data_IF_314588127908
#
_entry.id   IF_314588127908
#
_cell.length_a   1.000
_cell.length_b   1.000
_cell.length_c   1.000
_cell.angle_alpha   90.00
_cell.angle_beta   90.00
_cell.angle_gamma   90.00
#
_symmetry.space_group_name_H-M   'P 1'
#
loop_
_entity.id
_entity.type
_entity.pdbx_description
1 polymer ?
#
# COMPACT_ATOMS: atom_id res chain seq x y z
N UNK A 1 6.41 6.34 -6.82
CA UNK A 1 6.86 7.31 -5.85
C UNK A 1 8.45 7.17 -5.08
N UNK A 2 8.66 7.83 -4.39
CA UNK A 2 9.90 7.34 -3.77
C UNK A 2 10.61 7.66 -2.38
N UNK A 3 10.90 8.22 -2.16
CA UNK A 3 12.05 7.99 -0.74
C UNK A 3 13.20 8.70 -0.71
N UNK A 4 13.34 10.00 -0.60
CA UNK A 4 14.16 10.75 -0.67
C UNK A 4 15.00 10.87 0.97
N UNK A 5 16.33 10.69 0.69
CA UNK A 5 17.26 10.88 1.52
C UNK A 5 17.69 12.05 1.79
N UNK A 6 17.50 12.55 3.06
CA UNK A 6 18.10 14.14 3.39
C UNK A 6 17.14 14.15 4.97
N UNK A 7 17.92 15.29 5.71
CA UNK A 7 17.78 15.97 7.07
C UNK A 7 16.70 15.01 7.74
N UNK A 8 15.53 14.48 7.13
CA UNK A 8 14.28 14.16 7.85
C UNK A 8 13.25 12.88 7.26
N UNK A 9 14.60 12.25 5.79
CA UNK A 9 13.69 11.22 5.15
C UNK A 9 12.47 11.14 4.67
N UNK A 10 11.99 11.42 3.49
CA UNK A 10 10.82 12.01 2.69
C UNK A 10 9.90 11.25 2.06
N UNK A 11 8.68 10.18 2.31
CA UNK A 11 7.96 9.23 1.35
C UNK A 11 7.17 10.62 0.82
N UNK A 12 7.82 10.91 -0.94
CA UNK A 12 6.99 11.37 -2.08
C UNK A 12 5.93 10.46 -3.32
N UNK A 13 5.16 11.33 -3.42
CA UNK A 13 4.37 10.30 -4.32
C UNK A 13 4.55 11.63 -5.50
N UNK A 14 4.39 11.65 -6.83
CA UNK A 14 3.99 11.86 -8.07
C UNK A 14 3.21 12.29 -8.60
N UNK A 15 3.51 13.69 -9.61
CA UNK A 15 2.40 14.15 -10.05
C UNK A 15 3.30 14.07 -11.27
N UNK A 16 2.26 13.29 -12.74
CA UNK A 16 3.21 13.31 -13.92
C UNK A 16 2.71 13.82 -14.79
N UNK A 17 2.96 14.81 -15.59
CA UNK A 17 2.34 15.44 -16.58
C UNK A 17 2.30 14.98 -17.95
N UNK A 18 1.22 14.67 -18.46
CA UNK A 18 1.29 13.80 -19.99
C UNK A 18 0.85 14.91 -21.05
N UNK A 19 1.21 14.90 -22.36
CA UNK A 19 1.17 15.94 -23.27
C UNK A 19 1.19 14.90 -24.69
N UNK A 20 0.38 15.34 -25.88
CA UNK A 20 0.89 14.64 -26.95
C UNK A 20 1.65 14.40 -27.62
N UNK A 21 2.28 13.69 -28.28
CA UNK A 21 3.47 13.61 -28.99
C UNK A 21 2.96 14.44 -29.96
N UNK A 22 4.37 14.90 -30.81
CA UNK A 22 4.15 15.73 -31.92
C UNK A 22 4.20 13.99 -33.26
N UNK A 23 2.96 14.21 -34.25
CA UNK A 23 2.20 15.38 -34.88
C UNK A 23 1.26 16.20 -34.18
N UNK A 24 0.32 14.74 -33.64
CA UNK A 24 -0.78 14.78 -32.80
C UNK A 24 -1.26 15.64 -31.87
N UNK A 25 0.09 16.59 -31.24
CA UNK A 25 0.09 17.61 -30.46
C UNK A 25 -0.26 19.25 -30.87
N UNK A 26 -0.62 19.11 -32.66
CA UNK A 26 -0.92 20.06 -33.22
C UNK A 26 -2.21 20.38 -33.53
N UNK A 27 -2.77 18.79 -32.87
CA UNK A 27 -4.42 18.86 -33.19
C UNK A 27 -5.23 18.94 -32.05
N UNK A 28 -4.39 18.75 -30.86
CA UNK A 28 -4.55 18.65 -29.06
C UNK A 28 -3.55 19.72 -28.37
N UNK A 29 -3.26 20.80 -29.20
CA UNK A 29 -2.01 21.47 -27.87
C UNK A 29 -2.35 22.05 -26.53
N UNK A 30 -3.12 22.11 -26.35
CA UNK A 30 -4.05 22.61 -24.84
C UNK A 30 -3.83 21.07 -23.65
N UNK A 31 -4.06 19.56 -24.36
CA UNK A 31 -4.82 18.67 -23.82
C UNK A 31 -3.13 18.33 -22.71
N UNK A 32 -3.68 18.44 -21.83
CA UNK A 32 -3.04 17.99 -20.52
C UNK A 32 -3.38 16.78 -19.69
N UNK A 33 -2.92 15.36 -19.62
CA UNK A 33 -3.37 14.40 -18.67
C UNK A 33 -2.48 14.39 -17.58
N UNK A 34 -2.87 14.93 -16.24
CA UNK A 34 -1.70 14.86 -15.00
C UNK A 34 -2.04 12.90 -14.50
N UNK A 35 -1.08 12.43 -14.20
CA UNK A 35 -1.47 11.14 -13.60
C UNK A 35 -0.94 11.56 -11.93
N UNK A 36 -2.03 11.40 -11.16
CA UNK A 36 -1.84 12.23 -9.58
C UNK A 36 -1.45 10.92 -8.93
N UNK A 37 -0.75 10.74 -8.56
CA UNK A 37 -0.17 9.26 -7.65
C UNK A 37 -0.50 9.69 -6.39
N UNK A 38 -1.28 8.77 -5.49
CA UNK A 38 -1.78 9.20 -4.02
C UNK A 38 -1.03 7.63 -3.03
N UNK A 39 -0.95 8.03 -1.70
CA UNK A 39 -0.96 7.26 -0.66
C UNK A 39 -2.02 7.30 0.04
N UNK A 40 -2.64 6.14 0.56
CA UNK A 40 -3.97 6.10 1.38
C UNK A 40 -4.11 6.80 2.80
N UNK A 41 -2.55 6.95 3.27
CA UNK A 41 -2.01 7.03 4.71
C UNK A 41 -0.96 8.17 4.28
N UNK A 42 -1.37 9.42 4.70
CA UNK A 42 -0.31 10.13 4.42
C UNK A 42 -0.51 11.45 5.55
N UNK A 43 0.44 12.52 5.72
CA UNK A 43 0.36 13.71 6.80
C UNK A 43 -0.92 14.07 6.13
N UNK A 44 -2.06 15.26 7.23
CA UNK A 44 -3.14 16.18 6.57
C UNK A 44 -2.62 17.01 5.28
N UNK A 45 -1.19 17.40 5.27
CA UNK A 45 -0.75 18.59 4.50
C UNK A 45 -0.93 18.17 3.48
N UNK A 46 -0.34 16.77 3.48
CA UNK A 46 -0.30 16.52 2.07
C UNK A 46 -1.53 15.85 1.41
N UNK A 47 -2.37 15.80 1.65
CA UNK A 47 -4.27 15.67 1.37
C UNK A 47 -4.70 17.08 1.15
N UNK A 48 -4.14 18.08 1.87
CA UNK A 48 -4.76 19.35 1.85
C UNK A 48 -4.26 20.18 0.65
N UNK A 49 -2.43 19.54 0.14
CA UNK A 49 -2.18 20.14 -0.93
C UNK A 49 -2.42 19.95 -2.21
N UNK A 50 -2.93 18.25 -2.46
CA UNK A 50 -3.20 17.47 -3.53
C UNK A 50 -4.52 18.59 -3.45
N UNK A 51 -5.82 18.74 -2.53
CA UNK A 51 -6.97 18.97 -3.03
C UNK A 51 -7.06 20.26 -3.90
N UNK A 52 -6.34 21.69 -3.13
CA UNK A 52 -6.10 22.53 -3.41
C UNK A 52 -5.19 22.48 -5.40
N UNK A 53 -4.12 21.49 -5.60
CA UNK A 53 -3.56 21.34 -6.90
C UNK A 53 -5.08 20.92 -7.52
N UNK A 54 -5.54 19.76 -7.60
CA UNK A 54 -6.71 19.69 -8.16
C UNK A 54 -7.75 20.64 -8.50
N UNK A 55 -7.75 21.55 -7.85
CA UNK A 55 -9.09 22.53 -8.21
C UNK A 55 -8.89 23.85 -9.56
N UNK A 56 -7.43 23.53 -10.02
CA UNK A 56 -7.59 23.91 -10.95
C UNK A 56 -7.77 23.28 -12.27
N UNK A 57 -8.06 21.80 -12.01
CA UNK A 57 -8.34 21.27 -13.33
C UNK A 57 -9.81 20.91 -14.20
N UNK A 58 -10.21 20.58 -14.71
CA UNK A 58 -11.50 20.91 -15.72
C UNK A 58 -11.97 19.70 -15.04
N UNK A 59 -11.37 18.15 -15.06
CA UNK A 59 -12.02 17.01 -14.70
C UNK A 59 -10.72 16.87 -14.32
N UNK A 60 -11.48 15.70 -13.17
CA UNK A 60 -10.13 15.00 -11.37
C UNK A 60 -11.14 13.40 -11.73
N UNK A 61 -10.41 12.44 -12.56
CA UNK A 61 -10.71 11.57 -12.44
C UNK A 61 -10.21 10.75 -11.04
N UNK A 62 -11.23 10.07 -10.71
CA UNK A 62 -10.68 9.44 -9.22
C UNK A 62 -11.13 7.95 -9.35
N UNK A 63 -10.32 7.52 -8.17
CA UNK A 63 -10.42 5.86 -7.98
C UNK A 63 -11.15 5.91 -6.68
N UNK A 64 -12.11 4.98 -6.60
CA UNK A 64 -13.22 4.47 -5.68
C UNK A 64 -13.96 3.18 -6.05
N UNK A 65 -13.79 2.16 -5.34
CA UNK A 65 -14.65 1.05 -6.02
C UNK A 65 -16.05 1.12 -4.49
N UNK A 66 -17.02 1.53 -5.37
CA UNK A 66 -18.05 2.09 -4.27
C UNK A 66 -20.08 1.17 -4.71
N UNK A 67 -20.49 0.78 -3.99
CA UNK A 67 -21.88 0.86 -4.75
C UNK A 67 -22.64 1.58 -5.54
N UNK A 68 -23.27 0.88 -6.82
CA UNK A 68 -24.04 1.76 -7.50
C UNK A 68 -24.47 3.12 -7.15
N UNK A 69 -25.59 2.05 -6.16
CA UNK A 69 -26.41 2.95 -4.88
C UNK A 69 -25.94 4.40 -4.75
N UNK A 70 -24.48 3.87 -3.80
CA UNK A 70 -23.81 5.50 -3.73
C UNK A 70 -22.84 6.30 -4.65
N UNK A 71 -23.14 6.12 -5.92
CA UNK A 71 -22.71 6.84 -6.79
C UNK A 71 -23.92 7.87 -7.25
N UNK A 72 -25.09 6.70 -7.51
CA UNK A 72 -26.31 7.20 -7.83
C UNK A 72 -26.50 8.66 -7.21
N UNK A 73 -26.92 8.14 -5.45
CA UNK A 73 -27.25 9.30 -4.48
C UNK A 73 -26.26 10.59 -5.06
N UNK A 74 -25.17 10.28 -4.94
CA UNK A 74 -23.82 11.55 -4.94
C UNK A 74 -24.45 12.31 -6.61
N UNK A 75 -24.72 11.58 -7.36
CA UNK A 75 -25.06 11.96 -8.71
C UNK A 75 -26.38 13.22 -8.55
N UNK A 76 -27.42 12.94 -7.96
CA UNK A 76 -28.55 13.32 -7.66
C UNK A 76 -28.23 14.05 -6.47
N UNK A 77 -27.51 14.24 -5.32
CA UNK A 77 -27.12 15.06 -4.83
C UNK A 77 -26.77 16.62 -4.71
N UNK A 78 -26.43 16.59 -6.12
CA UNK A 78 -26.34 17.89 -6.77
C UNK A 78 -27.08 19.08 -6.95
N UNK A 79 -28.73 18.35 -7.17
CA UNK A 79 -29.96 18.80 -6.94
C UNK A 79 -30.64 18.94 -6.11
N UNK A 80 -30.35 18.14 -4.88
CA UNK A 80 -31.10 18.15 -3.55
C UNK A 80 -30.29 18.50 -2.26
N UNK A 81 -29.54 19.52 -1.97
CA UNK A 81 -28.78 20.31 -1.12
C UNK A 81 -30.34 20.35 0.05
N UNK A 82 -30.92 19.16 0.51
CA UNK A 82 -31.00 19.55 1.89
C UNK A 82 -31.37 18.09 2.32
N UNK A 83 -31.06 17.72 3.37
CA UNK A 83 -31.61 16.49 4.81
C UNK A 83 -31.47 15.11 3.80
N UNK A 84 -30.26 14.54 4.35
CA UNK A 84 -30.43 13.59 5.66
C UNK A 84 -28.98 12.73 6.25
N UNK A 85 -28.21 13.63 7.29
CA UNK A 85 -27.01 12.77 7.35
C UNK A 85 -27.50 11.28 7.88
N UNK A 86 -27.91 10.57 7.27
CA UNK A 86 -28.01 8.90 7.68
C UNK A 86 -26.73 7.97 6.37
N UNK A 87 -25.61 7.72 6.64
CA UNK A 87 -24.81 7.03 6.17
C UNK A 87 -25.03 5.35 6.78
N UNK A 88 -25.61 4.93 5.95
CA UNK A 88 -25.61 3.65 5.83
C UNK A 88 -24.47 3.02 4.46
N UNK A 89 -23.00 3.42 5.23
CA UNK A 89 -22.58 2.74 4.26
C UNK A 89 -22.05 1.65 5.22
N UNK A 90 -21.67 0.41 4.71
CA UNK A 90 -21.71 -0.86 5.10
C UNK A 90 -20.94 -0.89 5.37
N UNK A 91 -20.22 -1.72 6.54
CA UNK A 91 -18.68 -2.00 7.39
C UNK A 91 -17.45 -2.20 6.51
N UNK A 92 -17.09 -1.15 6.21
CA UNK A 92 -15.59 -1.21 5.45
C UNK A 92 -14.70 -2.05 6.47
N UNK A 93 -14.35 -3.14 6.34
CA UNK A 93 -13.24 -3.68 7.16
C UNK A 93 -12.17 -2.99 6.90
N UNK A 94 -11.97 -3.27 5.76
CA UNK A 94 -10.57 -2.63 5.19
C UNK A 94 -10.73 -0.94 5.39
N UNK A 95 -11.72 -0.18 5.30
CA UNK A 95 -11.76 1.27 6.06
C UNK A 95 -11.14 1.24 7.55
N UNK A 96 -11.48 0.74 8.30
CA UNK A 96 -11.41 0.76 9.94
C UNK A 96 -9.58 -0.05 9.92
N UNK A 97 -9.23 -1.06 8.95
CA UNK A 97 -7.98 -1.14 9.64
C UNK A 97 -7.06 0.14 8.81
N UNK A 98 -7.08 0.32 7.47
CA UNK A 98 -6.43 1.39 7.09
C UNK A 98 -6.74 2.93 8.45
N UNK A 99 -7.28 3.06 9.07
CA UNK A 99 -7.93 4.11 9.86
C UNK A 99 -6.88 3.90 11.24
N UNK A 100 -7.07 2.79 11.63
CA UNK A 100 -6.14 2.41 12.59
C UNK A 100 -4.84 2.36 12.53
N UNK A 101 -4.16 2.25 11.37
CA UNK A 101 -2.55 1.54 10.95
C UNK A 101 -2.50 3.58 10.88
N UNK A 102 -3.48 4.55 10.08
CA UNK A 102 -3.00 5.41 10.15
C UNK A 102 -2.59 6.60 11.72
N UNK A 103 -3.73 6.05 12.51
CA UNK A 103 -3.66 6.46 13.45
C UNK A 103 -1.93 5.97 14.26
N UNK A 104 -1.78 4.63 14.61
CA UNK A 104 -0.01 4.11 15.14
C UNK A 104 0.70 4.84 14.12
N UNK A 105 0.96 5.15 12.97
CA UNK A 105 1.67 6.25 12.47
C UNK A 105 1.40 7.53 12.72
N UNK A 106 1.01 7.77 13.52
CA UNK A 106 0.33 9.44 13.89
C UNK A 106 0.02 10.02 11.87
N UNK A 107 -0.76 9.53 11.55
CA UNK A 107 -0.90 9.75 10.19
C UNK A 107 -2.47 9.67 9.80
N UNK A 108 -2.67 10.60 8.71
CA UNK A 108 -4.55 10.27 8.17
C UNK A 108 -4.21 9.91 7.34
N UNK A 109 -5.87 9.27 7.20
CA UNK A 109 -6.71 8.37 6.14
C UNK A 109 -7.23 9.68 4.68
N UNK A 110 -7.12 9.09 3.62
CA UNK A 110 -7.15 9.99 2.57
C UNK A 110 -8.74 10.26 2.23
N UNK A 111 -10.02 8.86 2.35
CA UNK A 111 -11.31 9.44 2.75
C UNK A 111 -11.44 10.26 3.40
N UNK A 112 -10.76 10.55 4.56
CA UNK A 112 -10.71 12.03 5.43
C UNK A 112 -10.90 13.05 5.38
N UNK A 113 -9.56 13.10 4.31
CA UNK A 113 -9.19 14.47 3.69
C UNK A 113 -9.92 15.15 2.85
N UNK A 114 -9.64 14.34 1.85
CA UNK A 114 -10.13 14.53 0.41
C UNK A 114 -11.25 14.96 0.21
N UNK A 115 -11.87 16.23 -0.49
CA UNK A 115 -13.49 16.54 -0.96
C UNK A 115 -13.64 16.33 -2.02
N UNK A 116 -14.71 15.02 -2.04
CA UNK A 116 -15.08 14.39 -3.80
C UNK A 116 -16.22 14.74 -4.39
N UNK A 117 -16.42 16.11 -3.26
CA UNK A 117 -17.80 16.08 -3.91
C UNK A 117 -18.04 17.67 -5.04
N UNK A 118 -16.23 17.78 -5.18
CA UNK A 118 -16.90 18.94 -6.32
C UNK A 118 -17.38 18.71 -7.55
N UNK A 119 -18.02 19.72 -8.62
CA UNK A 119 -18.77 19.20 -9.57
C UNK A 119 -17.69 18.18 -10.61
N UNK A 120 -16.35 18.92 -10.99
CA UNK A 120 -15.11 18.68 -11.39
C UNK A 120 -14.46 17.16 -11.22
N UNK A 121 -15.13 16.55 -10.31
CA UNK A 121 -14.77 15.34 -9.75
C UNK A 121 -15.79 14.71 -10.45
N UNK A 122 -15.39 13.37 -10.79
CA UNK A 122 -16.09 12.10 -11.61
C UNK A 122 -15.07 10.99 -11.25
N UNK A 123 -15.96 10.32 -10.96
CA UNK A 123 -15.62 8.68 -10.60
C UNK A 123 -15.08 7.93 -11.87
N UNK A 124 -14.52 7.75 -11.54
CA UNK A 124 -13.60 6.86 -13.12
C UNK A 124 -13.09 5.32 -12.63
N UNK A 125 -13.59 4.66 -12.10
CA UNK A 125 -13.31 2.96 -11.53
C UNK A 125 -14.84 2.15 -11.86
N UNK A 126 -14.52 1.24 -10.84
CA UNK A 126 -15.54 0.07 -10.95
C UNK A 126 -16.62 0.36 -10.06
N UNK A 127 -17.76 0.11 -10.23
CA UNK A 127 -18.91 0.05 -9.36
C UNK A 127 -18.54 -1.19 -8.06
N UNK A 128 -19.09 -1.73 -7.38
CA UNK A 128 -18.80 -2.29 -6.31
C UNK A 128 -18.89 -4.03 -6.51
N UNK A 129 -20.51 -3.37 -7.33
CA UNK A 129 -21.24 -4.85 -7.79
C UNK A 129 -20.11 -5.74 -9.24
N UNK A 130 -20.02 -4.71 -10.15
CA UNK A 130 -18.89 -5.18 -11.31
C UNK A 130 -17.97 -5.38 -11.18
N UNK A 131 -17.52 -4.90 -9.88
CA UNK A 131 -15.94 -5.64 -9.69
C UNK A 131 -15.63 -6.60 -8.71
N UNK A 132 -16.89 -7.13 -8.25
CA UNK A 132 -16.88 -8.53 -7.50
C UNK A 132 -17.59 -9.29 -8.94
N UNK A 133 -18.00 -8.78 -9.88
CA UNK A 133 -18.79 -9.82 -10.70
C UNK A 133 -17.45 -10.54 -11.53
N UNK A 134 -16.17 -9.17 -11.59
CA UNK A 134 -15.46 -9.80 -12.48
C UNK A 134 -14.20 -10.43 -12.03
N UNK A 135 -14.33 -9.96 -10.62
CA UNK A 135 -13.16 -11.00 -9.57
C UNK A 135 -13.82 -12.40 -9.98
N UNK A 136 -15.13 -12.34 -9.71
CA UNK A 136 -15.56 -14.12 -9.49
C UNK A 136 -15.15 -14.55 -10.95
N UNK A 137 -15.59 -14.10 -11.93
CA UNK A 137 -15.48 -14.56 -13.57
C UNK A 137 -13.98 -14.99 -13.57
N UNK A 138 -13.09 -14.16 -13.33
CA UNK A 138 -11.41 -14.39 -13.38
C UNK A 138 -10.84 -15.01 -12.63
N UNK A 139 -11.65 -15.62 -11.43
CA UNK A 139 -11.18 -16.75 -10.32
C UNK A 139 -10.21 -15.88 -9.60
N UNK A 140 -10.25 -14.09 -9.42
CA UNK A 140 -9.30 -13.36 -8.74
C UNK A 140 -9.91 -13.51 -7.04
N UNK A 141 -8.71 -12.98 -6.19
CA UNK A 141 -9.23 -12.19 -5.38
C UNK A 141 -8.32 -11.22 -4.75
N UNK A 142 -7.82 -10.54 -3.83
CA UNK A 142 -7.18 -9.74 -3.08
C UNK A 142 -6.03 -10.99 -2.76
N UNK A 143 -6.70 -11.61 -2.52
CA UNK A 143 -5.21 -13.17 -1.72
C UNK A 143 -4.48 -13.22 -2.84
N UNK A 144 -5.22 -14.05 -3.73
CA UNK A 144 -4.40 -14.54 -5.30
C UNK A 144 -3.80 -13.61 -5.69
N UNK A 145 -4.10 -12.37 -5.47
CA UNK A 145 -3.25 -11.12 -6.43
C UNK A 145 -2.15 -10.93 -5.38
N UNK A 146 -2.26 -11.29 -4.40
CA UNK A 146 -1.25 -10.62 -3.26
C UNK A 146 0.10 -11.79 -3.39
N UNK A 147 -0.43 -12.96 -3.43
CA UNK A 147 0.20 -14.46 -3.21
C UNK A 147 1.18 -14.19 -4.75
N UNK A 148 0.51 -13.77 -5.91
CA UNK A 148 0.79 -14.28 -7.56
C UNK A 148 2.03 -13.03 -7.88
N UNK A 149 1.86 -11.86 -7.07
CA UNK A 149 2.93 -10.55 -7.02
C UNK A 149 4.01 -11.09 -5.96
N UNK A 150 3.54 -11.58 -4.68
CA UNK A 150 5.13 -12.24 -3.82
C UNK A 150 5.50 -12.71 -4.28
N UNK A 151 5.37 -14.26 -5.52
CA UNK A 151 6.15 -15.27 -6.15
C UNK A 151 6.24 -14.38 -6.97
N UNK A 152 6.26 -14.08 -8.04
CA UNK A 152 6.76 -12.84 -9.00
C UNK A 152 8.00 -11.84 -8.66
N UNK A 153 7.55 -11.47 -7.27
CA UNK A 153 8.64 -10.28 -6.81
C UNK A 153 9.87 -11.26 -5.99
N UNK A 154 9.82 -12.33 -5.35
CA UNK A 154 10.64 -13.09 -4.73
C UNK A 154 11.33 -14.00 -5.51
N UNK A 155 10.80 -14.42 -7.08
CA UNK A 155 11.30 -14.82 -7.78
C UNK A 155 12.38 -13.77 -8.63
N UNK A 156 12.05 -12.59 -8.94
CA UNK A 156 12.94 -11.48 -9.74
C UNK A 156 14.10 -11.12 -8.63
N UNK A 157 13.94 -11.26 -7.51
CA UNK A 157 14.74 -10.48 -6.25
C UNK A 157 16.08 -11.44 -6.02
N UNK A 158 15.19 -13.20 -5.86
CA UNK A 158 16.24 -14.40 -5.79
C UNK A 158 16.90 -14.53 -7.22
N UNK A 159 16.58 -14.44 -8.41
CA UNK A 159 17.77 -13.96 -9.64
C UNK A 159 18.39 -12.77 -9.49
N UNK A 160 18.18 -12.22 -8.93
CA UNK A 160 19.20 -10.81 -8.77
C UNK A 160 20.00 -10.28 -7.47
N UNK A 161 19.66 -11.62 -6.55
CA UNK A 161 20.59 -11.17 -5.42
C UNK A 161 21.43 -12.41 -4.80
N UNK A 162 22.49 -12.07 -5.06
CA UNK A 162 24.09 -12.79 -4.46
C UNK A 162 23.31 -12.03 -2.83
N UNK A 163 23.49 -13.21 -2.05
CA UNK A 163 23.75 -13.19 -0.79
C UNK A 163 25.19 -12.85 0.06
N UNK A 164 25.15 -11.34 0.71
CA UNK A 164 26.33 -11.40 1.42
C UNK A 164 27.14 -12.46 2.31
N UNK A 165 28.47 -12.99 1.82
CA UNK A 165 28.74 -13.82 2.09
C UNK A 165 29.38 -13.39 3.39
N UNK A 166 28.81 -12.25 4.14
CA UNK A 166 29.42 -11.99 5.79
C UNK A 166 28.72 -12.29 6.76
N UNK A 167 27.65 -12.78 6.34
CA UNK A 167 26.36 -12.68 7.52
C UNK A 167 26.85 -14.14 7.72
N UNK A 168 26.84 -14.31 8.92
CA UNK A 168 26.51 -15.69 9.71
C UNK A 168 25.61 -16.53 9.50
N UNK A 169 25.53 -18.28 9.21
CA UNK A 169 24.77 -19.27 8.33
C UNK A 169 23.19 -18.95 8.60
N UNK A 170 22.79 -18.91 9.59
CA UNK A 170 21.60 -18.70 10.41
C UNK A 170 20.86 -17.58 9.65
N UNK A 171 21.70 -16.11 10.02
CA UNK A 171 21.05 -14.57 9.55
C UNK A 171 20.79 -14.63 8.57
N UNK A 172 21.74 -15.69 7.49
CA UNK A 172 21.71 -15.43 6.32
C UNK A 172 20.21 -16.21 5.79
N UNK A 173 20.12 -17.66 6.83
CA UNK A 173 18.75 -18.08 5.99
C UNK A 173 17.54 -17.54 6.61
N UNK A 174 17.69 -17.08 7.62
CA UNK A 174 16.33 -16.10 8.47
C UNK A 174 15.89 -15.23 7.29
N UNK A 175 17.17 -14.64 7.02
CA UNK A 175 16.59 -13.45 5.75
C UNK A 175 15.78 -13.76 4.72
N UNK A 176 16.92 -14.80 3.96
CA UNK A 176 16.38 -15.95 2.81
C UNK A 176 14.78 -16.05 3.16
N UNK A 177 14.39 -16.78 4.17
CA UNK A 177 13.67 -16.93 4.52
C UNK A 177 12.64 -16.22 4.55
N UNK A 178 12.51 -14.58 5.44
CA UNK A 178 11.67 -13.53 5.20
C UNK A 178 11.41 -13.08 3.51
N UNK A 179 12.47 -13.10 2.86
CA UNK A 179 12.30 -12.78 1.56
C UNK A 179 11.62 -13.54 0.51
N UNK A 180 11.34 -14.91 0.78
CA UNK A 180 10.49 -15.98 0.06
C UNK A 180 9.18 -16.79 0.39
N UNK A 181 9.41 -16.49 2.00
CA UNK A 181 8.40 -17.19 2.68
C UNK A 181 7.05 -15.29 2.89
N UNK A 182 5.65 -15.97 2.95
CA UNK A 182 5.13 -14.50 3.07
C UNK A 182 5.13 -14.58 4.91
N UNK A 183 5.51 -13.18 4.90
CA UNK A 183 5.65 -12.83 6.05
C UNK A 183 4.65 -11.19 6.91
N UNK A 184 4.24 -11.43 7.84
CA UNK A 184 4.03 -10.18 8.67
C UNK A 184 4.57 -8.76 8.12
N UNK A 185 4.42 -7.80 8.07
CA UNK A 185 5.05 -6.58 7.24
C UNK A 185 6.08 -5.78 9.02
N UNK A 186 5.66 -6.48 10.06
CA UNK A 186 5.90 -6.54 11.24
C UNK A 186 7.42 -7.69 12.06
N UNK A 187 6.96 -8.96 11.09
CA UNK A 187 7.78 -10.04 11.03
C UNK A 187 9.22 -9.65 10.59
N UNK A 188 8.22 -8.90 8.78
CA UNK A 188 9.39 -8.64 7.52
C UNK A 188 10.55 -7.16 8.28
N UNK A 189 9.77 -6.55 8.94
CA UNK A 189 10.50 -5.48 9.76
C UNK A 189 11.52 -5.73 10.94
N UNK A 190 11.00 -6.89 11.65
CA UNK A 190 12.15 -7.77 12.84
C UNK A 190 13.27 -7.93 12.20
N UNK A 191 13.16 -8.90 11.53
CA UNK A 191 14.42 -9.81 10.46
C UNK A 191 14.83 -8.84 9.43
N UNK A 192 14.73 -7.95 8.94
CA UNK A 192 15.24 -6.55 8.23
C UNK A 192 16.20 -6.07 9.74
N UNK A 193 15.85 -5.95 10.65
CA UNK A 193 16.00 -4.71 11.37
C UNK A 193 17.51 -6.18 12.04
N UNK A 194 17.03 -7.53 12.70
CA UNK A 194 18.29 -7.92 13.41
C UNK A 194 19.11 -8.74 12.39
N UNK A 195 18.91 -9.04 11.10
CA UNK A 195 19.66 -9.19 9.63
C UNK A 195 20.81 -8.36 9.24
N UNK A 196 20.08 -6.81 10.02
CA UNK A 196 21.33 -5.50 8.93
C UNK A 196 22.56 -5.89 9.78
N UNK A 197 23.56 -5.50 9.17
CA UNK A 197 24.81 -5.78 8.85
C UNK A 197 25.47 -4.24 10.15
N UNK A 198 25.56 -5.02 11.49
CA UNK A 198 26.50 -3.76 12.36
C UNK A 198 27.78 -4.21 11.95
N UNK A 199 28.09 -3.66 10.80
CA UNK A 199 29.68 -2.99 10.88
C UNK A 199 30.23 -2.16 11.51
N UNK A 200 31.75 -1.81 11.47
CA UNK A 200 32.41 -1.21 12.04
C UNK A 200 32.60 0.53 11.28
N UNK A 201 31.68 0.39 9.90
CA UNK A 201 31.14 1.87 9.70
C UNK A 201 29.66 2.08 9.75
N UNK A 202 29.52 3.45 10.18
CA UNK A 202 28.11 3.46 10.33
C UNK A 202 26.81 3.47 9.52
N UNK A 203 26.33 2.30 9.40
CA UNK A 203 25.15 2.17 8.30
C UNK A 203 24.42 2.80 8.52
N UNK A 204 23.89 4.85 7.39
CA UNK A 204 22.85 4.92 7.52
C UNK A 204 20.96 4.28 7.69
N UNK A 205 21.08 3.76 9.38
CA UNK A 205 19.69 2.70 9.37
C UNK A 205 19.04 3.66 10.23
N UNK A 206 18.23 4.02 9.74
CA UNK A 206 17.08 5.53 9.91
C UNK A 206 16.36 4.76 11.29
N UNK A 207 15.83 3.70 10.49
CA UNK A 207 15.21 2.52 11.04
C UNK A 207 15.71 1.78 12.40
N UNK A 208 16.54 1.60 12.21
CA UNK A 208 17.02 1.15 13.77
C UNK A 208 17.67 2.65 14.72
N UNK A 209 17.98 3.56 14.21
CA UNK A 209 17.93 4.65 14.86
C UNK A 209 16.83 5.25 15.50
N UNK A 210 15.52 5.12 15.02
CA UNK A 210 14.56 5.50 15.34
C UNK A 210 13.44 4.48 16.45
N UNK A 211 14.10 3.38 16.29
CA UNK A 211 13.78 2.42 17.57
C UNK A 211 14.60 2.66 18.56
N UNK A 212 16.01 3.23 18.42
CA UNK A 212 16.83 2.90 19.62
C UNK A 212 16.38 4.19 20.45
N UNK A 213 15.44 5.07 19.51
CA UNK A 213 15.37 6.08 20.74
C UNK A 213 13.17 5.67 20.74
N UNK A 214 13.10 4.44 20.77
CA UNK A 214 11.34 4.04 20.66
C UNK A 214 10.36 5.16 20.13
N UNK A 215 10.83 5.65 19.15
CA UNK A 215 9.93 6.00 18.08
C UNK A 215 9.76 5.41 17.21
N UNK A 216 8.63 3.99 17.48
CA UNK A 216 8.27 3.20 16.87
C UNK A 216 8.01 3.32 15.22
N UNK A 217 6.63 4.74 15.69
CA UNK A 217 6.01 5.46 14.47
C UNK A 217 6.66 6.22 13.82
N UNK A 218 8.42 6.69 13.87
CA UNK A 218 8.75 6.89 12.80
C UNK A 218 9.63 5.57 12.58
N UNK A 219 10.15 4.66 12.73
CA UNK A 219 10.47 3.01 12.16
C UNK A 219 9.91 2.67 11.57
N UNK A 220 8.44 2.63 11.26
CA UNK A 220 7.71 2.29 10.46
C UNK A 220 7.63 2.80 9.43
N UNK A 221 7.36 4.35 9.42
CA UNK A 221 7.44 4.76 8.33
C UNK A 221 8.55 4.75 7.72
N UNK A 222 9.74 5.20 8.29
CA UNK A 222 10.78 4.18 7.51
C UNK A 222 11.00 3.17 6.76
N UNK A 223 10.72 2.12 7.61
CA UNK A 223 10.58 0.51 6.79
C UNK A 223 9.37 0.30 5.77
N UNK A 224 8.04 0.87 5.65
CA UNK A 224 6.89 1.57 4.91
C UNK A 224 7.39 1.95 3.53
N UNK A 225 8.46 3.36 3.53
CA UNK A 225 8.58 4.10 2.57
C UNK A 225 9.61 3.16 1.54
N UNK A 226 10.57 2.82 2.46
CA UNK A 226 11.49 1.37 2.22
C UNK A 226 10.63 0.75 1.16
N UNK A 227 9.74 0.04 1.97
CA UNK A 227 9.05 -1.19 1.23
C UNK A 227 8.45 -1.01 -0.23
N UNK A 228 7.76 0.23 0.23
CA UNK A 228 6.58 0.88 -1.08
C UNK A 228 7.76 1.52 -1.90
N UNK A 229 8.85 2.02 -2.00
CA UNK A 229 9.86 2.05 -3.04
C UNK A 229 10.42 1.13 -3.80
N UNK A 230 11.21 0.29 -3.08
CA UNK A 230 11.59 -1.44 -3.36
C UNK A 230 10.77 -1.94 -4.43
N UNK A 231 9.25 -2.20 -4.09
CA UNK A 231 8.29 -3.12 -4.67
C UNK A 231 7.85 -2.66 -5.96
N UNK A 232 8.09 -1.60 -5.74
CA UNK A 232 7.42 -0.86 -7.52
C UNK A 232 8.26 -0.75 -8.49
N UNK A 233 9.49 -1.66 -8.43
CA UNK A 233 10.66 -1.27 -9.64
C UNK A 233 10.60 -2.76 -10.09
N UNK A 234 9.65 -3.23 -10.62
CA UNK A 234 10.20 -4.33 -11.45
C UNK A 234 9.09 -4.77 -12.41
N UNK A 235 9.49 -4.82 -14.58
CA UNK A 235 9.16 -5.16 -15.33
C UNK A 235 8.19 -6.59 -14.97
N UNK A 236 8.62 -7.40 -14.19
CA UNK A 236 8.79 -8.78 -13.87
C UNK A 236 7.05 -8.80 -13.37
N UNK A 237 6.20 -7.67 -12.78
CA UNK A 237 4.87 -7.65 -12.26
C UNK A 237 3.99 -7.46 -13.27
N UNK A 238 3.71 -6.35 -14.65
CA UNK A 238 3.72 -5.80 -14.94
C UNK A 238 2.45 -6.26 -16.06
N UNK A 239 2.46 -7.91 -16.15
CA UNK A 239 1.58 -8.86 -17.30
C UNK A 239 1.11 -9.12 -16.22
N UNK A 240 0.83 -8.73 -14.63
CA UNK A 240 -0.42 -9.75 -13.55
C UNK A 240 -0.93 -8.54 -13.48
N UNK A 241 -0.54 -7.31 -12.90
CA UNK A 241 -1.03 -5.96 -12.98
C UNK A 241 -1.98 -5.56 -14.09
N UNK A 242 -1.85 -5.71 -15.14
CA UNK A 242 -2.76 -5.69 -16.50
C UNK A 242 -3.82 -6.65 -16.45
N UNK A 243 -3.64 -7.55 -16.23
CA UNK A 243 -4.57 -8.89 -16.46
C UNK A 243 -5.24 -8.80 -15.22
N UNK A 244 -5.28 -8.20 -14.03
CA UNK A 244 -5.91 -8.21 -12.92
C UNK A 244 -7.61 -7.87 -13.03
N UNK A 245 -8.69 -7.87 -11.83
CA UNK A 245 -9.06 -7.22 -11.35
C UNK A 245 -8.64 -5.67 -10.88
N UNK A 246 -7.96 -6.28 -9.66
CA UNK A 246 -7.55 -5.20 -9.12
C UNK A 246 -6.70 -4.00 -9.32
N UNK A 247 -6.18 -4.10 -10.88
CA UNK A 247 -5.25 -2.78 -11.78
C UNK A 247 -5.98 -2.51 -12.56
N UNK A 248 -5.97 -3.91 -13.71
CA UNK A 248 -5.89 -3.64 -15.23
C UNK A 248 -7.38 -3.71 -15.50
N UNK A 249 -8.55 -4.13 -14.78
CA UNK A 249 -9.53 -3.99 -15.46
C UNK A 249 -10.11 -2.57 -14.76
N UNK A 250 -9.91 -2.07 -13.62
CA UNK A 250 -9.67 -0.80 -13.04
C UNK A 250 -9.65 0.26 -13.65
N UNK A 251 -8.31 -0.12 -14.28
CA UNK A 251 -7.48 1.23 -15.17
C UNK A 251 -8.06 1.35 -16.36
N UNK A 252 -8.44 0.38 -17.05
CA UNK A 252 -9.53 0.29 -18.01
C UNK A 252 -10.78 1.27 -17.94
N UNK A 253 -11.23 1.18 -16.94
CA UNK A 253 -12.14 1.85 -16.71
C UNK A 253 -11.88 3.43 -16.35
N UNK A 254 -10.87 3.68 -16.13
CA UNK A 254 -10.35 5.19 -15.61
C UNK A 254 -10.02 5.43 -17.21
N UNK A 255 -9.16 4.86 -18.38
CA UNK A 255 -9.00 4.99 -19.69
C UNK A 255 -10.11 5.63 -20.49
N UNK A 256 -11.49 4.69 -20.26
CA UNK A 256 -12.64 5.17 -21.07
C UNK A 256 -13.33 6.14 -20.23
N UNK A 257 -12.80 6.40 -19.22
CA UNK A 257 -13.10 7.99 -18.47
C UNK A 257 -12.39 9.18 -18.92
N UNK A 258 -11.92 8.84 -19.28
CA UNK A 258 -10.53 9.49 -20.02
C UNK A 258 -10.52 10.40 -21.22
N UNK A 259 -11.11 8.73 -22.36
CA UNK A 259 -11.46 8.92 -23.05
C UNK A 259 -12.92 10.09 -23.75
N UNK A 260 -13.85 9.24 -22.62
CA UNK A 260 -14.94 10.48 -22.11
C UNK A 260 -14.73 11.67 -21.89
N UNK A 261 -13.64 12.07 -21.14
CA UNK A 261 -13.29 13.19 -20.42
C UNK A 261 -12.73 14.07 -21.99
N UNK A 262 -12.18 13.57 -22.60
CA UNK A 262 -11.27 14.25 -23.56
C UNK A 262 -12.36 14.47 -24.80
N UNK A 263 -13.49 13.75 -25.27
CA UNK A 263 -14.37 13.64 -26.05
C UNK A 263 -15.00 15.19 -25.66
N UNK A 264 -15.36 15.06 -24.19
CA UNK A 264 -16.31 16.40 -23.72
C UNK A 264 -15.81 17.87 -23.63
N UNK A 265 -14.42 17.90 -24.14
CA UNK A 265 -13.70 19.25 -24.33
C UNK A 265 -12.67 19.14 -23.05
N UNK A 266 -12.71 18.35 -21.99
CA UNK A 266 -11.70 18.99 -20.86
C UNK A 266 -10.60 18.91 -21.46
N UNK A 267 -9.48 20.10 -21.05
CA UNK A 267 -7.87 20.15 -22.09
C UNK A 267 -7.18 19.87 -20.40
N UNK A 268 -7.50 20.11 -19.57
CA UNK A 268 -6.67 19.71 -18.34
C UNK A 268 -7.21 18.82 -17.56
N UNK A 269 -7.16 17.38 -17.72
CA UNK A 269 -7.51 16.71 -16.99
C UNK A 269 -6.30 16.16 -15.71
N UNK A 270 -6.66 15.15 -14.68
CA UNK A 270 -6.11 14.87 -14.10
C UNK A 270 -6.53 13.13 -13.22
N UNK A 271 -5.82 12.45 -12.97
CA UNK A 271 -6.19 11.26 -12.60
C UNK A 271 -5.96 10.61 -11.60
N UNK A 272 -6.47 10.92 -10.48
CA UNK A 272 -6.61 10.73 -9.37
C UNK A 272 -6.64 8.74 -8.43
N UNK A 273 -5.06 8.34 -8.73
CA UNK A 273 -4.82 6.98 -8.22
C UNK A 273 -3.94 6.87 -7.09
N UNK A 274 -3.99 5.86 -6.40
CA UNK A 274 -2.97 4.62 -5.59
C UNK A 274 -1.96 4.96 -6.27
N UNK A 275 -0.79 4.63 -6.21
CA UNK A 275 0.99 4.61 -6.50
C UNK A 275 0.81 3.24 -7.24
N UNK A 276 -0.45 2.11 -6.34
CA UNK A 276 -0.37 0.53 -7.29
C UNK A 276 -0.66 0.67 -9.14
N UNK A 277 -1.48 1.53 -9.35
CA UNK A 277 -1.85 1.49 -10.82
C UNK A 277 -1.22 2.72 -11.59
N UNK A 278 0.04 3.48 -11.23
CA UNK A 278 0.51 4.20 -12.23
C UNK A 278 1.12 3.70 -13.19
N UNK A 279 1.76 2.49 -13.09
CA UNK A 279 2.56 1.62 -13.80
C UNK A 279 1.79 1.23 -15.38
N UNK A 280 0.77 1.14 -14.93
CA UNK A 280 -0.29 0.32 -16.20
C UNK A 280 -0.77 1.73 -16.73
N UNK A 281 -1.69 2.37 -15.83
CA UNK A 281 -2.02 3.91 -16.25
C UNK A 281 -0.92 4.58 -17.41
N UNK A 282 0.10 4.97 -16.59
CA UNK A 282 1.14 5.72 -17.75
C UNK A 282 1.53 4.92 -18.96
N UNK A 283 1.62 3.30 -19.07
CA UNK A 283 2.23 2.56 -20.09
C UNK A 283 0.59 3.05 -21.27
N UNK A 284 -0.33 3.10 -20.65
CA UNK A 284 -1.83 3.00 -21.68
C UNK A 284 -2.17 4.75 -21.70
N UNK A 285 -1.71 5.79 -21.34
CA UNK A 285 -1.56 7.05 -21.77
C UNK A 285 -1.20 6.94 -22.99
N UNK A 286 0.76 6.21 -22.97
CA UNK A 286 1.29 6.43 -23.69
C UNK A 286 0.84 5.37 -25.49
N UNK A 287 0.67 4.30 -24.96
CA UNK A 287 0.10 3.18 -26.11
C UNK A 287 -1.33 3.43 -26.89
N UNK A 288 -2.20 4.10 -25.64
CA UNK A 288 -4.11 4.42 -26.28
C UNK A 288 -4.11 5.48 -26.60
N UNK A 289 -3.29 6.26 -26.06
CA UNK A 289 -3.37 7.89 -26.13
C UNK A 289 -2.54 8.84 -27.25
N UNK A 290 -1.02 8.34 -27.53
CA UNK A 290 0.02 8.81 -27.73
C UNK A 290 0.43 10.32 -26.95
N UNK A 291 -0.26 9.63 -25.69
CA UNK A 291 0.53 11.00 -24.68
C UNK A 291 2.09 10.33 -23.72
N UNK A 292 3.20 11.34 -23.93
CA UNK A 292 4.25 11.55 -23.52
C UNK A 292 4.46 12.14 -22.00
N UNK A 293 5.18 11.56 -21.04
CA UNK A 293 5.53 12.29 -19.90
C UNK A 293 6.18 13.60 -20.60
N UNK A 294 6.10 14.99 -20.29
CA UNK A 294 6.50 15.70 -19.99
C UNK A 294 6.97 16.52 -18.45
N UNK A 295 6.39 16.33 -17.88
CA UNK A 295 6.86 17.41 -16.39
C UNK A 295 6.63 16.11 -15.24
N UNK A 296 7.81 15.86 -14.28
CA UNK A 296 7.41 15.37 -12.84
C UNK A 296 7.15 16.26 -12.15
N UNK A 297 5.98 16.15 -11.18
CA UNK A 297 6.38 17.30 -9.88
C UNK A 297 6.30 16.21 -8.86
N UNK A 298 6.91 16.00 -7.61
CA UNK A 298 7.15 15.76 -6.42
C UNK A 298 6.20 16.12 -4.98
N UNK A 299 5.40 15.25 -4.33
CA UNK A 299 4.46 15.28 -3.18
C UNK A 299 4.91 15.12 -2.01
N UNK A 300 5.37 15.86 -0.89
CA UNK A 300 5.53 15.06 0.29
C UNK A 300 4.44 14.22 0.72
N UNK A 301 4.46 13.09 0.76
CA UNK A 301 3.15 12.14 1.68
C UNK A 301 3.78 12.32 3.26
N UNK A 302 4.64 12.13 3.68
CA UNK A 302 5.38 12.24 4.85
C UNK A 302 6.83 12.42 5.23
N UNK A 303 7.00 13.38 5.97
CA UNK A 303 8.36 13.26 6.61
C UNK A 303 8.63 12.85 8.09
N UNK A 304 10.07 12.07 7.99
CA UNK A 304 10.57 10.88 9.06
C UNK A 304 11.10 12.31 10.15
N UNK A 305 10.43 13.34 10.48
CA UNK A 305 10.65 14.58 11.30
C UNK A 305 11.20 13.44 12.88
N UNK A 306 12.48 13.62 12.96
CA UNK A 306 12.73 13.48 14.63
C UNK A 306 12.23 14.29 15.61
N UNK A 307 10.63 13.85 15.45
CA UNK A 307 9.84 14.66 16.82
C UNK A 307 10.66 14.21 18.10
N UNK A 308 10.90 15.08 18.68
CA UNK A 308 11.32 15.35 20.07
C UNK A 308 10.12 14.70 21.38
N UNK A 309 10.08 13.33 21.25
CA UNK A 309 9.11 12.65 22.18
C UNK A 309 9.45 13.10 23.53
N UNK A 310 9.23 14.02 24.09
CA UNK A 310 9.31 14.27 25.31
C UNK A 310 9.00 12.75 25.99
N UNK A 311 9.76 11.80 26.69
CA UNK A 311 9.39 10.95 27.06
C UNK A 311 8.74 11.26 28.74
N UNK A 312 7.60 10.61 28.87
CA UNK A 312 7.18 10.31 30.47
C UNK A 312 7.32 9.23 30.57
N UNK A 313 8.33 9.39 31.52
CA UNK A 313 9.02 7.80 32.03
C UNK A 313 8.09 7.08 32.71
N UNK A 314 8.09 5.91 32.50
CA UNK A 314 6.80 5.21 33.63
C UNK A 314 7.16 4.63 34.88
N UNK A 315 7.32 5.04 35.95
CA UNK A 315 8.05 4.74 36.98
C UNK A 315 8.75 3.51 37.58
N UNK A 316 7.42 2.89 37.13
CA UNK A 316 7.86 1.30 37.83
C UNK A 316 8.71 0.66 37.35
N UNK A 317 9.09 0.73 35.87
CA UNK A 317 9.93 0.38 35.19
C UNK A 317 11.49 0.48 35.24
N UNK A 318 11.83 1.82 35.39
CA UNK A 318 13.23 2.01 36.54
C UNK A 318 13.41 1.47 37.64
N UNK A 319 12.39 1.36 38.78
CA UNK A 319 12.73 0.61 39.48
C UNK A 319 12.83 -0.90 39.77
N UNK A 320 12.27 -1.52 38.54
CA UNK A 320 12.32 -2.93 38.36
C UNK A 320 14.02 -3.14 37.63
N UNK A 321 14.43 -2.18 36.72
CA UNK A 321 15.58 -2.38 35.87
C UNK A 321 16.66 -2.24 37.09
N UNK A 322 16.89 -1.07 37.61
CA UNK A 322 17.35 -0.96 39.84
C UNK A 322 17.58 -2.06 40.27
N UNK A 323 16.31 -2.85 40.43
CA UNK A 323 16.47 -4.35 41.25
C UNK A 323 17.03 -5.31 40.82
N UNK A 324 16.87 -5.46 39.29
CA UNK A 324 16.97 -6.76 38.71
C UNK A 324 19.11 -6.47 37.95
N UNK A 325 19.26 -5.23 38.27
CA UNK A 325 20.66 -5.25 37.84
C UNK A 325 21.25 -5.32 36.02
N UNK A 326 19.88 -5.18 35.43
CA UNK A 326 19.59 -5.14 34.22
C UNK A 326 20.32 -4.29 33.27
N UNK A 327 21.24 -4.44 32.06
CA UNK A 327 21.90 -3.54 31.79
C UNK A 327 21.41 -2.88 30.45
N UNK A 328 19.92 -3.55 30.16
CA UNK A 328 19.60 -2.16 29.14
C UNK A 328 18.27 -1.37 29.82
N UNK A 329 18.29 -0.22 29.37
CA UNK A 329 17.57 0.84 30.03
C UNK A 329 16.38 0.65 29.75
N UNK A 330 15.49 1.38 30.73
CA UNK A 330 14.34 1.42 30.94
C UNK A 330 13.51 0.78 29.83
N UNK A 331 14.06 1.96 28.42
CA UNK A 331 13.11 2.03 27.11
C UNK A 331 13.43 0.87 26.36
N UNK A 332 14.56 0.58 26.35
CA UNK A 332 14.88 -1.21 25.75
C UNK A 332 13.93 -2.27 26.36
N UNK A 333 13.98 -1.86 27.77
CA UNK A 333 13.51 -2.86 28.44
C UNK A 333 11.69 -3.21 28.06
N UNK A 334 11.42 -1.78 27.70
CA UNK A 334 9.64 -2.03 27.93
C UNK A 334 9.62 -2.27 26.27
N UNK A 335 10.19 -2.18 25.11
CA UNK A 335 11.13 -2.10 23.65
C UNK A 335 10.71 -3.91 23.83
N UNK A 336 11.19 -4.57 24.61
CA UNK A 336 11.38 -6.37 24.54
C UNK A 336 10.54 -6.22 25.04
N UNK A 337 9.47 -5.81 25.96
CA UNK A 337 8.24 -6.85 26.43
C UNK A 337 7.41 -6.39 25.53
N UNK A 338 6.75 -5.62 24.79
CA UNK A 338 6.27 -4.78 23.92
C UNK A 338 6.45 -5.95 22.49
N UNK A 339 7.84 -6.04 22.12
CA UNK A 339 8.03 -6.88 21.05
C UNK A 339 7.62 -8.82 21.27
N UNK A 340 8.09 -8.89 22.78
CA UNK A 340 8.26 -10.22 23.24
C UNK A 340 6.59 -10.66 23.09
N UNK A 341 5.61 -9.64 23.53
CA UNK A 341 3.88 -9.67 23.73
C UNK A 341 3.47 -9.74 22.01
N UNK A 342 4.05 -9.12 20.90
CA UNK A 342 3.94 -9.16 19.54
C UNK A 342 3.99 -10.57 18.75
N UNK A 343 5.35 -11.15 19.71
CA UNK A 343 6.10 -12.37 19.33
C UNK A 343 4.96 -13.19 20.07
N UNK A 344 4.75 -13.45 20.65
CA UNK A 344 3.82 -14.58 21.39
C UNK A 344 2.48 -14.33 20.99
N UNK A 345 1.75 -13.42 20.59
CA UNK A 345 0.78 -13.30 19.42
C UNK A 345 0.70 -13.87 18.22
N UNK A 346 1.79 -13.87 17.71
CA UNK A 346 2.35 -13.59 16.29
C UNK A 346 2.44 -15.37 16.25
N UNK A 347 3.23 -15.89 17.20
CA UNK A 347 3.41 -17.38 17.54
C UNK A 347 2.20 -18.46 17.92
N UNK A 348 1.52 -17.51 19.03
CA UNK A 348 0.05 -18.09 18.69
C UNK A 348 -0.98 -18.16 17.52
N UNK A 349 -1.11 -16.77 16.74
CA UNK A 349 -1.65 -16.82 15.64
C UNK A 349 -1.34 -17.90 14.88
N UNK A 350 0.15 -18.53 14.45
CA UNK A 350 0.77 -19.36 13.96
C UNK A 350 0.50 -20.78 14.20
N UNK A 351 0.28 -20.74 15.39
CA UNK A 351 -0.21 -21.97 15.94
C UNK A 351 -1.50 -22.68 15.38
N UNK A 352 -2.28 -21.77 15.63
CA UNK A 352 -3.23 -21.28 15.28
C UNK A 352 -4.06 -21.86 13.94
N UNK A 353 -3.05 -21.03 13.37
CA UNK A 353 -3.21 -21.61 11.68
C UNK A 353 -2.97 -22.84 11.59
N UNK A 354 -1.26 -22.85 12.04
CA UNK A 354 -0.81 -24.61 11.31
C UNK A 354 -1.94 -25.39 12.29
N UNK A 355 -2.33 -25.40 12.94
CA UNK A 355 -3.79 -26.21 13.98
C UNK A 355 -4.98 -26.67 13.55
N UNK A 356 -5.34 -25.73 12.46
CA UNK A 356 -6.30 -25.41 12.09
C UNK A 356 -5.88 -26.33 10.07
N UNK A 357 -5.19 -25.67 10.03
CA UNK A 357 -4.63 -26.49 8.68
C UNK A 357 -3.91 -27.59 8.47
N UNK A 358 -3.70 -28.33 9.66
CA UNK A 358 -3.51 -29.57 9.45
C UNK A 358 -4.55 -30.51 9.87
N UNK A 359 -5.37 -29.87 10.81
CA UNK A 359 -6.63 -30.67 11.53
C UNK A 359 -7.35 -30.64 9.63
N UNK A 360 -7.82 -29.46 9.06
CA UNK A 360 -8.20 -29.47 7.46
C UNK A 360 -7.89 -30.88 6.61
N UNK A 361 -6.15 -30.63 6.59
CA UNK A 361 -5.45 -31.55 5.82
C UNK A 361 -5.77 -33.19 6.42
N UNK A 362 -5.93 -33.68 7.64
CA UNK A 362 -6.47 -34.60 8.06
C UNK A 362 -7.74 -34.46 8.35
N UNK A 363 -9.00 -34.25 7.97
CA UNK A 363 -10.46 -34.69 7.26
C UNK A 363 -10.36 -34.85 6.20
N UNK A 364 -9.74 -34.08 5.40
CA UNK A 364 -9.84 -34.06 3.55
C UNK A 364 -9.21 -35.52 3.69
N UNK A 365 -8.36 -36.04 4.03
CA UNK A 365 -7.38 -37.23 4.03
C UNK A 365 -8.36 -38.57 4.48
N UNK A 366 -8.83 -38.23 5.58
CA UNK A 366 -9.93 -39.10 6.21
C UNK A 366 -11.12 -39.62 5.43
N UNK A 367 -11.83 -38.35 4.63
CA UNK A 367 -12.93 -38.06 4.20
C UNK A 367 -12.42 -38.69 2.31
N UNK A 368 -11.37 -38.56 2.05
CA UNK A 368 -10.57 -38.95 0.69
C UNK A 368 -10.54 -40.95 0.86
N UNK A 369 -10.14 -41.48 2.06
CA UNK A 369 -9.90 -42.71 2.16
C UNK A 369 -11.37 -43.42 2.39
N UNK A 370 -12.49 -42.43 2.55
CA UNK A 370 -14.14 -43.42 3.18
C UNK A 370 -14.51 -43.37 1.49
N UNK A 371 -13.77 -42.18 0.10
CA UNK A 371 -14.67 -42.94 -1.25
C UNK A 371 -13.46 -43.86 -1.65
N UNK A 372 -12.76 -44.27 -0.94
CA UNK A 372 -11.89 -45.27 -1.65
C UNK A 372 -12.69 -46.38 -1.06
N UNK A 373 -13.88 -47.44 -1.24
CA UNK A 373 -14.18 -48.86 -0.60
C UNK A 373 -13.64 -49.59 -1.56
N UNK A 374 -12.87 -50.43 -1.84
CA UNK A 374 -12.19 -51.64 -2.52
C UNK A 374 -13.45 -52.70 -2.57
N UNK A 375 -14.70 -52.73 -2.49
CA UNK A 375 -15.89 -53.82 -2.63
C UNK A 375 -16.24 -53.81 -4.11
N UNK A 376 -16.05 -52.72 -5.27
CA UNK A 376 -16.48 -52.66 -6.39
C UNK A 376 -15.70 -53.11 -7.61
N UNK A 377 -14.64 -54.60 -7.31
CA UNK A 377 -14.09 -55.30 -8.08
C UNK A 377 -14.14 -56.82 -7.23
N UNK A 378 -15.18 -57.31 -7.95
CA UNK A 378 -15.18 -58.64 -7.63
C UNK A 378 -16.44 -59.25 -8.65
#
# INVERSE_FOLDING_TARGET
MRFKKGDSGELQTAVVSYRKKFPWSLLQPFLQVDLVSTIHIADKEYFATLQKELESYDCVLYEMVTSRESLENRRNSSAVRKLTKSRSQGFNIIGFIQRQMARLLMLDFQLDCLNYGPDNWYHADLDLETFKQLQMEKGESFYTFARDMTLRSTKALVQTTSIPEELGPWRSKLLWASRVLPMPLVGLFFISSLCADVGDEPPDYPELEALSRLDFGAAMKVFLAKRLTSDFTQVATADVEEKSVIIGERNRAATEALERAIHYGHNKIAILYGGGHMPDLGRRLKDEFDLIPSQVQWVTAWSIKNRNITSQSLPFLKKLAEVSGWPLNRYQTLALLIFSSVLALDLWFWELFFGTTVNFITQAASDAFQFVDPSNLS
#
